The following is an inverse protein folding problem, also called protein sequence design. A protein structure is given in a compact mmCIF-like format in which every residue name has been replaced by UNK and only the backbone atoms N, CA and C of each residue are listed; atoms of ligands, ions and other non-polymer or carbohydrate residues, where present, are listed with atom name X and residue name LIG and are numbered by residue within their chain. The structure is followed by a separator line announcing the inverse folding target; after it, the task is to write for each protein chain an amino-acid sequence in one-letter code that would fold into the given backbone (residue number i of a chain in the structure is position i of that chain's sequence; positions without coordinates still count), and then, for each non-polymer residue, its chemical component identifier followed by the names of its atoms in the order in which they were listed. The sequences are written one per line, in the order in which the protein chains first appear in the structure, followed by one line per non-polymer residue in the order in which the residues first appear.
data_IF_373300053935
#
_entry.id   IF_373300053935
#
_cell.length_a   1.000
_cell.length_b   1.000
_cell.length_c   1.000
_cell.angle_alpha   90.00
_cell.angle_beta   90.00
_cell.angle_gamma   90.00
#
_symmetry.space_group_name_H-M   'P 1'
#
loop_
_entity.id
_entity.type
_entity.pdbx_description
1 polymer ?
#
# COMPACT_ATOMS: atom_id res chain seq x y z
N UNK A 1 7.69 -12.41 21.60
CA UNK A 1 6.97 -12.22 20.54
C UNK A 1 6.15 -13.62 20.40
N UNK A 2 4.45 -13.34 21.00
CA UNK A 2 3.84 -14.65 20.87
C UNK A 2 3.72 -15.18 19.75
N UNK A 3 3.79 -16.31 19.09
CA UNK A 3 3.53 -16.76 18.13
C UNK A 3 2.12 -17.27 17.58
N UNK A 4 1.17 -16.03 16.95
CA UNK A 4 0.06 -16.30 17.04
C UNK A 4 -0.64 -17.69 15.78
N UNK A 5 -0.86 -18.23 16.10
CA UNK A 5 -1.53 -19.56 15.75
C UNK A 5 -2.70 -18.96 14.71
N UNK A 6 -2.53 -18.68 13.13
CA UNK A 6 -3.30 -18.51 12.56
C UNK A 6 -4.47 -20.10 12.52
N UNK A 7 -5.62 -19.56 12.87
CA UNK A 7 -6.59 -20.40 13.06
C UNK A 7 -6.99 -21.64 11.76
N UNK A 8 -6.83 -22.64 11.79
CA UNK A 8 -6.82 -23.27 10.19
C UNK A 8 -8.27 -23.30 10.12
N UNK A 9 -9.24 -23.10 9.11
CA UNK A 9 -10.13 -22.86 8.26
C UNK A 9 -10.78 -24.18 8.25
N UNK A 10 -11.78 -24.60 9.17
CA UNK A 10 -12.78 -26.07 9.13
C UNK A 10 -13.61 -26.31 7.97
N UNK A 11 -14.19 -25.26 7.29
CA UNK A 11 -14.89 -25.11 5.93
C UNK A 11 -14.46 -23.95 4.99
N UNK A 12 -14.68 -24.50 3.36
CA UNK A 12 -15.20 -23.70 2.75
C UNK A 12 -15.13 -22.55 2.22
N UNK A 13 -16.02 -21.98 3.06
CA UNK A 13 -16.26 -20.19 3.35
C UNK A 13 -15.60 -19.48 4.49
N UNK A 14 -15.16 -20.60 5.30
CA UNK A 14 -14.13 -19.76 6.73
C UNK A 14 -13.33 -19.41 6.27
N UNK A 15 -12.47 -20.32 4.85
CA UNK A 15 -11.07 -20.07 4.31
C UNK A 15 -11.20 -19.28 3.39
N UNK A 16 -12.31 -19.05 2.70
CA UNK A 16 -12.28 -17.57 1.59
C UNK A 16 -12.40 -16.44 2.45
N UNK A 17 -12.71 -16.77 3.49
CA UNK A 17 -13.36 -14.86 4.21
C UNK A 17 -11.59 -14.98 4.93
N UNK A 18 -10.90 -15.72 6.33
CA UNK A 18 -10.05 -15.64 6.36
C UNK A 18 -8.18 -15.14 5.54
N UNK A 19 -8.71 -15.94 3.97
CA UNK A 19 -7.75 -15.53 3.19
C UNK A 19 -7.67 -14.29 3.08
N UNK A 20 -9.54 -13.38 1.71
CA UNK A 20 -9.01 -12.25 1.33
C UNK A 20 -8.56 -11.25 2.56
N UNK A 21 -9.06 -11.59 3.94
CA UNK A 21 -9.02 -10.41 4.84
C UNK A 21 -7.52 -10.39 5.25
N UNK A 22 -6.52 -11.84 5.47
CA UNK A 22 -5.41 -11.64 5.66
C UNK A 22 -4.52 -11.22 4.62
N UNK A 23 -4.79 -11.36 3.75
CA UNK A 23 -4.36 -10.65 2.54
C UNK A 23 -4.37 -9.34 2.53
N UNK A 24 -4.76 -8.61 2.62
CA UNK A 24 -5.04 -7.38 3.14
C UNK A 24 -4.68 -6.41 4.27
N UNK A 25 -4.78 -7.44 5.57
CA UNK A 25 -4.03 -7.21 6.84
C UNK A 25 -2.50 -6.93 6.03
N UNK A 26 -1.97 -8.08 5.75
CA UNK A 26 -0.61 -8.24 4.86
C UNK A 26 -0.49 -7.31 4.00
N UNK A 27 -1.43 -6.39 3.47
CA UNK A 27 -0.89 -5.25 2.45
C UNK A 27 -0.63 -4.20 3.12
N UNK A 28 -1.65 -3.98 4.28
CA UNK A 28 -1.76 -2.93 5.02
C UNK A 28 -0.25 -2.76 5.54
N UNK A 29 0.39 -3.47 6.26
CA UNK A 29 2.03 -3.56 7.18
C UNK A 29 2.66 -3.46 6.08
N UNK A 30 2.59 -4.32 5.09
CA UNK A 30 3.70 -3.89 3.95
C UNK A 30 4.06 -2.53 3.09
N UNK A 31 2.75 -2.00 2.76
CA UNK A 31 2.53 -0.66 2.68
C UNK A 31 3.02 0.41 3.78
N UNK A 32 2.72 0.25 5.24
CA UNK A 32 3.59 0.89 5.99
C UNK A 32 5.20 0.80 6.18
N UNK A 33 4.95 -0.33 6.11
CA UNK A 33 6.66 -0.45 6.46
C UNK A 33 7.45 0.05 4.80
N UNK A 34 6.91 -0.45 4.06
CA UNK A 34 7.63 0.59 2.57
C UNK A 34 7.62 2.10 2.61
N UNK A 35 6.24 2.63 3.19
CA UNK A 35 6.70 4.03 3.50
C UNK A 35 7.63 4.48 4.60
N UNK A 36 7.58 3.93 5.32
CA UNK A 36 8.47 4.01 7.16
C UNK A 36 10.46 3.81 6.21
N UNK A 37 10.51 2.53 6.04
CA UNK A 37 11.61 3.02 4.91
C UNK A 37 11.87 3.70 3.74
N UNK A 38 10.77 4.57 3.47
CA UNK A 38 11.20 5.76 2.90
C UNK A 38 11.21 6.85 3.54
N UNK A 39 11.30 6.72 4.88
CA UNK A 39 11.07 7.82 5.89
C UNK A 39 9.58 8.85 5.69
N UNK A 40 8.49 8.26 5.13
CA UNK A 40 7.44 9.32 4.95
C UNK A 40 6.56 9.36 5.94
N UNK A 41 6.58 9.89 6.71
CA UNK A 41 5.62 9.91 7.95
C UNK A 41 3.90 10.00 7.02
N UNK A 42 3.11 8.66 7.50
CA UNK A 42 1.90 8.60 6.62
C UNK A 42 0.29 8.90 7.84
N UNK A 43 -0.43 8.79 7.21
CA UNK A 43 -1.63 8.76 8.06
C UNK A 43 -2.75 7.78 7.70
N UNK A 44 -2.07 6.61 7.10
CA UNK A 44 -3.02 5.48 7.31
C UNK A 44 -2.89 4.95 8.47
N UNK A 45 -4.06 5.09 8.60
CA UNK A 45 -4.86 4.27 10.10
C UNK A 45 -5.48 2.86 9.73
N UNK A 46 -6.32 2.83 8.09
CA UNK A 46 -7.07 1.26 8.31
C UNK A 46 -6.78 1.55 6.78
N UNK A 47 -7.55 0.10 6.45
CA UNK A 47 -7.77 -0.43 5.16
C UNK A 47 -8.41 0.46 4.06
N UNK A 48 -9.10 0.91 4.21
CA UNK A 48 -9.83 2.19 3.25
C UNK A 48 -8.77 3.18 2.83
N UNK A 49 -7.95 3.38 3.43
CA UNK A 49 -6.49 4.03 3.10
C UNK A 49 -5.72 3.62 2.47
N UNK A 50 -5.76 2.21 2.08
CA UNK A 50 -5.24 1.47 1.10
C UNK A 50 -5.57 1.69 -0.69
N UNK A 51 -6.84 2.01 -1.00
CA UNK A 51 -7.24 2.45 -2.35
C UNK A 51 -6.54 3.59 -2.93
N UNK A 52 -5.95 4.32 -1.48
CA UNK A 52 -5.58 5.22 -2.11
C UNK A 52 -4.27 5.68 -1.61
N UNK A 53 -3.66 4.19 -0.96
CA UNK A 53 -1.96 4.30 -1.27
C UNK A 53 -1.52 4.23 -2.29
N UNK A 54 -0.06 4.73 -2.39
CA UNK A 54 0.90 5.18 -3.39
C UNK A 54 0.95 4.03 -4.06
N UNK A 55 0.63 2.76 -3.71
CA UNK A 55 0.49 1.34 -4.28
C UNK A 55 -0.27 1.11 -5.37
N UNK A 56 -1.08 1.61 -5.10
CA UNK A 56 -2.78 1.91 -6.04
C UNK A 56 -2.46 2.67 -7.08
N UNK A 57 -1.63 3.47 -7.57
CA UNK A 57 -1.14 4.02 -8.57
C UNK A 57 -0.25 3.54 -9.26
N UNK A 58 -0.23 3.68 -10.73
CA UNK A 58 0.58 3.23 -11.18
C UNK A 58 1.66 4.09 -11.46
N UNK A 59 2.96 2.98 -11.52
CA UNK A 59 4.70 3.78 -11.46
C UNK A 59 4.47 5.20 -12.19
N UNK A 60 4.96 6.31 -11.34
CA UNK A 60 5.08 7.82 -11.73
C UNK A 60 5.80 7.69 -12.89
N UNK A 61 7.01 7.04 -12.73
CA UNK A 61 8.14 7.17 -13.77
C UNK A 61 7.91 6.10 -14.89
N UNK A 62 7.63 5.32 -14.71
CA UNK A 62 6.77 4.82 -16.55
C UNK A 62 5.36 5.84 -16.78
N UNK A 63 4.79 6.25 -16.36
CA UNK A 63 3.24 7.24 -16.63
C UNK A 63 4.64 8.52 -17.63
N UNK A 64 5.29 9.16 -16.85
CA UNK A 64 6.39 10.13 -17.48
C UNK A 64 7.12 9.81 -18.80
N UNK A 65 7.55 8.82 -18.37
CA UNK A 65 8.60 8.14 -19.75
C UNK A 65 7.76 7.60 -21.32
N UNK A 66 6.72 7.85 -20.71
CA UNK A 66 5.46 7.20 -22.05
C UNK A 66 4.53 8.74 -22.38
N UNK A 67 5.21 9.73 -21.68
CA UNK A 67 4.32 11.11 -22.06
C UNK A 67 5.91 12.02 -22.72
N UNK A 68 6.71 12.02 -22.50
CA UNK A 68 7.99 12.60 -22.32
C UNK A 68 8.06 13.93 -23.78
N UNK A 69 7.13 13.10 -25.02
CA UNK A 69 6.98 13.89 -26.01
C UNK A 69 6.07 15.30 -25.83
N UNK A 70 5.28 14.69 -25.26
CA UNK A 70 3.98 16.16 -25.04
C UNK A 70 4.72 17.04 -23.71
N UNK A 71 5.58 17.06 -22.71
CA UNK A 71 5.87 17.65 -21.55
C UNK A 71 7.28 17.57 -21.45
N UNK A 72 7.75 18.66 -20.64
CA UNK A 72 9.35 17.99 -20.16
C UNK A 72 9.34 18.25 -18.47
N UNK A 73 10.17 17.05 -17.96
CA UNK A 73 10.29 17.58 -16.49
C UNK A 73 11.08 18.19 -16.09
N UNK A 74 10.47 19.29 -15.23
CA UNK A 74 11.54 20.65 -14.59
C UNK A 74 11.95 20.06 -13.38
N UNK A 75 11.21 19.52 -12.54
CA UNK A 75 11.69 18.63 -11.29
C UNK A 75 10.81 17.54 -10.48
N UNK A 76 11.36 16.74 -10.15
CA UNK A 76 10.96 15.65 -9.25
C UNK A 76 11.20 15.61 -8.32
N UNK A 77 10.06 15.95 -7.17
CA UNK A 77 9.74 15.84 -5.75
C UNK A 77 9.01 14.15 -5.03
N UNK A 78 10.16 14.00 -3.83
CA UNK A 78 9.63 12.86 -2.82
C UNK A 78 9.31 13.69 -1.56
N UNK A 79 7.61 12.52 -1.19
CA UNK A 79 7.37 12.62 -0.20
C UNK A 79 8.03 13.23 0.88
N UNK A 80 7.53 13.77 2.21
CA UNK A 80 7.91 13.87 3.33
C UNK A 80 7.03 13.58 4.34
N UNK A 81 5.74 13.88 3.71
CA UNK A 81 4.21 13.51 4.66
C UNK A 81 3.24 13.34 4.00
N UNK A 82 2.27 12.85 4.34
CA UNK A 82 0.96 12.37 3.33
C UNK A 82 -0.20 12.66 4.93
N UNK A 83 -0.72 13.56 4.78
CA UNK A 83 -1.78 13.75 5.67
C UNK A 83 -3.53 13.58 4.79
N UNK A 84 -4.03 12.86 5.20
CA UNK A 84 -5.19 12.83 4.90
C UNK A 84 -6.41 13.15 5.77
N UNK A 85 -7.28 13.95 5.45
CA UNK A 85 -8.76 13.71 6.12
C UNK A 85 -9.86 13.76 5.70
#
# INVERSE_FOLDING_TARGET
MPNRLIPVPTGLADAWAVSKQAIRELALEAEKARLDALGVIHAIRGRNDLEEAPSAYKDIDQVMENQCDLFEIVVKLRPLAVVKG
#
